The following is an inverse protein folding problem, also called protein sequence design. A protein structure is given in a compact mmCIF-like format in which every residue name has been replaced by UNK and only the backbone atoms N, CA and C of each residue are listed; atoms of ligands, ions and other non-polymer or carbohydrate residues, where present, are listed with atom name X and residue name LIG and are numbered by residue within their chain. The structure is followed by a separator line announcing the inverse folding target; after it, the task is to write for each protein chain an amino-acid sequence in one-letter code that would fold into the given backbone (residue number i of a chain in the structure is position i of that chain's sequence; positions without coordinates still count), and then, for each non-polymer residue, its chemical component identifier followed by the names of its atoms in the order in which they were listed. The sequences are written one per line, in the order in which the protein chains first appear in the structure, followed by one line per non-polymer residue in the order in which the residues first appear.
data_IF_707336558755
#
_entry.id   IF_707336558755
#
_cell.length_a   1.000
_cell.length_b   1.000
_cell.length_c   1.000
_cell.angle_alpha   90.00
_cell.angle_beta   90.00
_cell.angle_gamma   90.00
#
_symmetry.space_group_name_H-M   'P 1'
#
loop_
_entity.id
_entity.type
_entity.pdbx_description
1 polymer ?
#
# COMPACT_ATOMS: atom_id res chain seq x y z
N UNK A 1 14.22 -7.68 -16.96
CA UNK A 1 12.75 -8.10 -16.25
C UNK A 1 13.27 -9.34 -16.08
N UNK A 2 13.95 -9.93 -15.95
CA UNK A 2 13.94 -11.17 -15.70
C UNK A 2 14.69 -11.13 -14.15
N UNK A 3 15.49 -10.41 -14.07
CA UNK A 3 16.29 -10.57 -12.86
C UNK A 3 15.64 -9.83 -11.72
N UNK A 4 14.28 -9.14 -11.78
CA UNK A 4 13.48 -8.27 -10.95
C UNK A 4 12.53 -9.46 -9.77
N UNK A 5 12.53 -10.74 -10.39
CA UNK A 5 11.60 -11.75 -9.78
C UNK A 5 12.05 -12.03 -8.70
N UNK A 6 13.37 -12.18 -8.05
CA UNK A 6 14.20 -13.18 -7.46
C UNK A 6 14.55 -12.09 -6.38
N UNK A 7 14.79 -11.23 -5.88
CA UNK A 7 15.47 -11.02 -4.49
C UNK A 7 14.15 -10.10 -3.88
N UNK A 8 13.35 -10.07 -3.99
CA UNK A 8 12.22 -8.97 -2.99
C UNK A 8 10.92 -10.25 -2.79
N UNK A 9 10.77 -11.35 -3.31
CA UNK A 9 9.79 -12.26 -3.42
C UNK A 9 9.98 -13.13 -2.50
N UNK A 10 10.64 -13.50 -1.55
CA UNK A 10 11.07 -15.16 -0.92
C UNK A 10 11.44 -14.61 0.29
N UNK A 11 12.16 -13.75 1.09
CA UNK A 11 12.48 -13.51 2.66
C UNK A 11 11.81 -13.10 3.28
N UNK A 12 11.19 -11.64 3.26
CA UNK A 12 10.60 -10.61 4.55
C UNK A 12 8.87 -10.98 4.28
N UNK A 13 8.62 -11.45 3.24
CA UNK A 13 6.91 -11.81 3.64
C UNK A 13 6.45 -12.77 4.26
N UNK A 14 6.93 -13.85 4.31
CA UNK A 14 6.60 -15.10 5.30
C UNK A 14 7.04 -14.86 6.40
N UNK A 15 8.72 -14.22 6.89
CA UNK A 15 8.83 -14.01 8.26
C UNK A 15 7.82 -12.81 9.12
N UNK A 16 7.34 -11.61 8.03
CA UNK A 16 6.70 -10.82 8.82
C UNK A 16 5.16 -11.09 8.92
N UNK A 17 4.71 -12.01 8.39
CA UNK A 17 3.05 -12.42 8.72
C UNK A 17 3.47 -12.99 9.78
N UNK A 18 4.07 -14.27 10.27
CA UNK A 18 4.60 -15.17 11.89
C UNK A 18 4.14 -13.79 12.55
N UNK A 19 4.67 -12.51 12.51
CA UNK A 19 4.65 -12.30 13.50
C UNK A 19 3.19 -11.06 13.70
N UNK A 20 2.63 -11.12 12.22
CA UNK A 20 1.20 -10.60 12.04
C UNK A 20 0.02 -11.52 12.76
N UNK A 21 0.20 -12.58 12.88
CA UNK A 21 -0.38 -13.59 13.74
C UNK A 21 -1.14 -12.95 14.96
N UNK A 22 -1.10 -11.78 15.55
CA UNK A 22 -1.03 -10.87 16.99
C UNK A 22 -1.94 -9.81 16.71
N UNK A 23 -2.85 -9.99 17.07
CA UNK A 23 -4.18 -8.80 17.17
C UNK A 23 -3.24 -7.30 18.04
N UNK A 24 -1.89 -8.21 18.34
CA UNK A 24 -1.08 -7.04 19.50
C UNK A 24 0.32 -6.34 18.87
N UNK A 25 0.63 -6.55 17.28
CA UNK A 25 1.69 -5.52 17.19
C UNK A 25 1.40 -4.10 17.48
N UNK A 26 2.49 -3.70 18.14
CA UNK A 26 2.13 -1.73 19.02
C UNK A 26 2.50 -1.03 17.44
N UNK A 27 2.26 0.23 18.17
CA UNK A 27 1.95 1.24 17.12
C UNK A 27 3.57 0.98 16.64
N UNK A 28 4.44 1.74 17.87
CA UNK A 28 6.08 1.45 17.46
C UNK A 28 6.38 0.34 16.41
N UNK A 29 6.15 -1.09 16.50
CA UNK A 29 6.42 -2.34 15.14
C UNK A 29 5.65 -1.95 14.09
N UNK A 30 4.46 -1.34 13.54
CA UNK A 30 3.64 -0.94 12.89
C UNK A 30 4.52 0.53 12.07
N UNK A 31 5.05 1.44 12.69
CA UNK A 31 5.45 2.30 12.31
C UNK A 31 7.10 1.71 11.54
N UNK A 32 7.73 0.76 11.99
CA UNK A 32 8.82 0.17 12.05
C UNK A 32 8.38 -0.43 10.36
N UNK A 33 7.86 -1.26 10.04
CA UNK A 33 7.28 -1.43 9.02
C UNK A 33 7.07 -0.89 7.68
N UNK A 34 6.03 -0.03 8.41
CA UNK A 34 5.56 1.40 7.44
C UNK A 34 7.16 1.47 6.99
N UNK A 35 7.99 2.06 8.01
CA UNK A 35 9.03 2.84 6.94
C UNK A 35 10.30 1.71 6.25
N UNK A 36 10.29 0.40 6.87
CA UNK A 36 11.13 -0.20 5.78
C UNK A 36 10.35 -0.19 4.56
N UNK A 37 9.20 -0.75 4.33
CA UNK A 37 8.50 -0.54 2.89
C UNK A 37 8.71 0.26 2.50
N UNK A 38 9.17 1.71 2.83
CA UNK A 38 8.96 2.85 2.11
C UNK A 38 10.45 3.05 1.41
N UNK A 39 11.22 2.52 2.50
CA UNK A 39 12.55 2.87 2.09
C UNK A 39 12.96 1.82 0.90
N UNK A 40 12.33 0.35 0.86
CA UNK A 40 12.49 -0.76 0.02
C UNK A 40 11.76 -0.06 -1.55
N UNK A 41 10.50 0.43 -1.49
CA UNK A 41 10.24 1.17 -2.60
C UNK A 41 10.65 2.35 -2.96
N UNK A 42 11.75 3.34 -1.99
CA UNK A 42 12.05 4.02 -3.04
C UNK A 42 13.48 3.63 -3.48
N UNK A 43 13.97 2.55 -2.77
CA UNK A 43 15.29 1.99 -3.25
C UNK A 43 15.04 1.29 -5.08
N UNK A 44 13.54 0.84 -5.31
CA UNK A 44 13.01 0.38 -6.42
C UNK A 44 12.72 1.61 -7.25
N UNK A 45 12.31 2.15 -6.62
CA UNK A 45 12.21 3.13 -7.62
C UNK A 45 13.52 4.28 -8.25
N UNK A 46 14.37 4.38 -7.36
CA UNK A 46 15.77 4.59 -7.61
C UNK A 46 16.31 4.11 -8.61
N UNK A 47 16.51 2.90 -8.45
CA UNK A 47 17.06 1.79 -9.53
C UNK A 47 16.13 1.81 -11.03
N UNK A 48 15.05 1.93 -10.51
CA UNK A 48 14.69 1.59 -12.54
C UNK A 48 13.70 2.62 -13.28
N UNK A 49 13.86 4.00 -12.47
CA UNK A 49 13.64 5.54 -13.33
C UNK A 49 14.09 5.15 -13.47
N UNK A 50 15.64 5.31 -14.45
CA UNK A 50 16.58 5.52 -15.28
C UNK A 50 16.72 7.36 -15.73
N UNK A 51 16.72 8.32 -14.42
CA UNK A 51 16.30 9.12 -14.79
C UNK A 51 18.25 9.96 -15.27
N UNK A 52 17.62 11.17 -16.19
CA UNK A 52 18.67 11.81 -16.83
C UNK A 52 19.38 12.94 -16.06
N UNK A 53 20.35 13.32 -16.14
CA UNK A 53 20.97 14.60 -15.39
C UNK A 53 20.17 15.64 -15.87
N UNK A 54 19.76 16.27 -14.80
CA UNK A 54 19.03 17.53 -14.37
C UNK A 54 17.64 17.08 -14.35
N UNK A 55 16.94 15.93 -14.80
CA UNK A 55 15.66 15.02 -14.15
C UNK A 55 15.45 14.98 -12.56
N UNK A 56 16.64 14.47 -12.00
CA UNK A 56 16.85 13.58 -10.70
C UNK A 56 16.21 14.50 -9.52
N UNK A 57 16.42 15.70 -9.27
CA UNK A 57 15.66 17.00 -8.48
C UNK A 57 14.33 17.02 -8.68
N UNK A 58 13.92 17.28 -9.99
CA UNK A 58 12.41 17.50 -9.98
C UNK A 58 11.71 16.29 -9.66
N UNK A 59 12.31 15.25 -10.23
CA UNK A 59 11.82 13.91 -9.78
C UNK A 59 11.13 13.36 -8.68
N UNK A 60 12.52 13.77 -7.98
CA UNK A 60 12.50 13.56 -6.54
C UNK A 60 11.47 14.17 -5.31
N UNK A 61 11.29 15.54 -6.00
CA UNK A 61 10.96 16.75 -5.57
C UNK A 61 9.22 15.95 -5.16
N UNK A 62 8.62 15.67 -6.58
CA UNK A 62 7.44 15.27 -6.90
C UNK A 62 7.11 14.11 -5.90
N UNK A 63 7.84 13.38 -5.90
CA UNK A 63 8.16 11.53 -5.49
C UNK A 63 7.86 12.16 -3.97
N UNK A 64 8.70 13.18 -3.08
CA UNK A 64 7.85 13.25 -1.85
C UNK A 64 6.53 13.51 -1.56
N UNK A 65 5.84 14.50 -2.23
CA UNK A 65 4.76 15.44 -2.40
C UNK A 65 4.01 13.76 -2.73
N UNK A 66 4.52 12.95 -3.48
CA UNK A 66 3.25 11.92 -4.13
C UNK A 66 3.30 10.87 -2.30
N UNK A 67 4.47 10.34 -1.89
CA UNK A 67 4.27 9.70 -0.69
C UNK A 67 4.00 10.44 0.15
N UNK A 68 3.73 11.74 0.28
CA UNK A 68 2.85 12.48 1.81
C UNK A 68 1.44 12.30 1.16
N UNK A 69 1.02 12.82 0.39
CA UNK A 69 -0.25 12.15 0.00
C UNK A 69 -0.52 10.90 -0.04
N UNK A 70 0.24 10.12 -0.42
CA UNK A 70 -0.14 8.36 -0.51
C UNK A 70 -0.01 8.07 1.06
N UNK A 71 0.34 8.49 2.07
CA UNK A 71 0.16 7.85 3.26
C UNK A 71 -0.38 8.51 4.50
N UNK A 72 -0.98 9.77 3.78
CA UNK A 72 -2.98 9.98 4.10
C UNK A 72 -3.63 9.67 3.54
N UNK A 73 -3.56 8.74 2.33
CA UNK A 73 -4.54 7.37 1.88
C UNK A 73 -4.37 6.33 2.10
N UNK A 74 -3.45 6.03 2.58
CA UNK A 74 -2.67 5.00 3.86
C UNK A 74 -3.19 4.82 5.26
N UNK A 75 -3.25 5.94 5.71
CA UNK A 75 -3.75 5.89 7.07
C UNK A 75 -5.18 6.00 7.25
N UNK A 76 -5.81 6.60 6.20
CA UNK A 76 -7.44 6.51 6.34
C UNK A 76 -7.95 4.99 5.85
N UNK A 77 -7.50 4.37 5.29
CA UNK A 77 -7.39 2.74 4.79
C UNK A 77 -7.66 2.04 5.58
N UNK A 78 -6.19 2.22 6.96
CA UNK A 78 -6.03 1.40 8.00
C UNK A 78 -7.33 1.71 9.09
N UNK A 79 -7.38 3.14 9.26
CA UNK A 79 -8.75 3.51 9.41
C UNK A 79 -10.20 3.09 9.79
N UNK A 80 -10.86 2.56 8.77
CA UNK A 80 -11.52 1.98 8.00
C UNK A 80 -11.56 1.26 8.25
N UNK A 81 -10.62 0.16 7.93
CA UNK A 81 -10.69 -1.66 8.14
C UNK A 81 -10.61 -1.19 9.93
N UNK A 82 -9.92 -1.00 10.58
CA UNK A 82 -10.10 -0.96 12.12
C UNK A 82 -11.55 -0.73 12.68
N UNK A 83 -12.54 0.22 11.71
CA UNK A 83 -13.55 1.15 12.44
C UNK A 83 -14.37 -0.31 11.87
N UNK A 84 -13.85 -0.85 10.81
CA UNK A 84 -14.82 -2.03 10.48
C UNK A 84 -15.00 -3.63 11.03
N UNK A 85 -13.82 -3.58 11.67
CA UNK A 85 -13.21 -4.63 13.02
C UNK A 85 -14.07 -4.25 14.40
N UNK A 86 -13.77 -3.14 14.83
CA UNK A 86 -14.37 -2.69 15.81
C UNK A 86 -16.09 -2.78 16.01
N UNK A 87 -16.94 -3.03 15.10
CA UNK A 87 -18.04 -2.33 14.88
C UNK A 87 -18.42 -4.09 14.76
N UNK A 88 -17.76 -4.84 13.69
CA UNK A 88 -18.05 -6.07 13.76
C UNK A 88 -17.32 -7.05 14.96
N UNK A 89 -17.05 -7.06 16.14
CA UNK A 89 -16.78 -6.92 17.03
C UNK A 89 -17.55 -7.05 18.29
N UNK A 90 -18.35 -5.64 18.27
CA UNK A 90 -19.11 -4.79 19.09
C UNK A 90 -20.93 -5.74 18.65
N UNK A 91 -21.42 -5.53 17.67
CA UNK A 91 -22.64 -5.82 16.92
C UNK A 91 -22.57 -7.75 16.82
N UNK A 92 -21.19 -8.36 16.67
CA UNK A 92 -21.08 -10.24 16.91
C UNK A 92 -21.50 -10.45 18.79
N UNK A 93 -20.71 -9.28 19.35
CA UNK A 93 -21.01 -9.74 20.97
C UNK A 93 -22.93 -9.37 21.07
N UNK A 94 -23.20 -8.41 20.41
CA UNK A 94 -24.90 -7.65 20.64
C UNK A 94 -25.79 -9.12 19.96
N UNK A 95 -25.51 -9.99 19.11
CA UNK A 95 -25.88 -11.05 18.50
C UNK A 95 -26.63 -10.74 17.19
N UNK A 96 -26.09 -9.45 16.70
CA UNK A 96 -26.39 -8.94 15.51
C UNK A 96 -25.42 -9.42 14.21
N UNK A 97 -26.08 -8.84 13.13
CA UNK A 97 -25.37 -9.40 11.80
C UNK A 97 -24.51 -7.97 11.76
N UNK A 98 -23.59 -8.07 11.70
CA UNK A 98 -22.75 -6.66 11.27
C UNK A 98 -22.85 -6.52 9.82
N UNK A 99 -23.05 -5.04 9.36
CA UNK A 99 -23.08 -4.55 8.33
C UNK A 99 -21.71 -4.05 7.92
N UNK A 100 -21.60 -3.91 6.51
CA UNK A 100 -20.15 -4.13 6.29
C UNK A 100 -20.59 -2.67 4.97
N UNK A 101 -20.33 -1.63 5.28
CA UNK A 101 -20.24 -0.28 4.80
C UNK A 101 -19.20 -0.51 3.47
N UNK A 102 -19.19 -1.28 2.68
CA UNK A 102 -18.26 -0.61 1.18
C UNK A 102 -17.59 0.70 0.23
N UNK A 103 -18.80 1.76 0.75
CA UNK A 103 -18.50 2.18 0.26
C UNK A 103 -17.51 3.39 0.72
N UNK A 104 -17.15 3.27 2.05
CA UNK A 104 -15.85 4.06 2.51
C UNK A 104 -14.90 2.94 1.44
N UNK A 105 -14.87 1.84 1.61
CA UNK A 105 -12.86 1.67 0.43
C UNK A 105 -13.91 1.77 -1.01
N UNK A 106 -14.78 2.03 -1.87
CA UNK A 106 -14.81 2.53 -2.99
C UNK A 106 -14.44 4.10 -2.85
N UNK A 107 -14.93 5.07 -1.79
CA UNK A 107 -14.32 6.16 -2.00
C UNK A 107 -12.92 6.48 -1.84
N UNK A 108 -12.15 5.55 -1.20
CA UNK A 108 -11.03 5.73 -0.58
C UNK A 108 -10.78 4.89 -2.08
N UNK A 109 -10.84 3.97 -3.30
CA UNK A 109 -10.25 4.17 -3.65
C UNK A 109 -10.52 5.12 -5.28
N UNK A 110 -11.40 5.88 -5.03
CA UNK A 110 -11.38 6.84 -6.08
C UNK A 110 -10.27 7.97 -5.96
N UNK A 111 -10.17 8.42 -4.26
CA UNK A 111 -9.23 9.33 -4.16
C UNK A 111 -7.99 8.50 -4.10
N UNK A 112 -7.52 7.84 -4.47
CA UNK A 112 -6.62 7.29 -4.33
C UNK A 112 -6.05 7.12 -6.62
N UNK A 113 -7.01 6.91 -7.14
CA UNK A 113 -7.04 7.04 -8.32
C UNK A 113 -6.81 8.35 -8.78
N UNK A 114 -7.66 9.61 -8.29
CA UNK A 114 -7.34 10.76 -8.13
C UNK A 114 -5.91 11.16 -7.79
N UNK A 115 -5.26 10.71 -6.90
CA UNK A 115 -4.03 11.01 -6.34
C UNK A 115 -3.21 10.43 -7.55
N UNK A 116 -2.84 9.32 -7.86
CA UNK A 116 -1.92 8.62 -9.07
C UNK A 116 -2.26 9.49 -10.46
N UNK A 117 -3.61 9.78 -10.89
CA UNK A 117 -3.51 10.66 -12.06
C UNK A 117 -3.01 12.13 -11.86
N UNK A 118 -3.42 13.04 -10.37
CA UNK A 118 -2.99 14.39 -10.34
C UNK A 118 -1.21 14.18 -10.49
N UNK A 119 -0.80 13.06 -9.60
CA UNK A 119 0.98 12.74 -9.93
C UNK A 119 1.48 12.40 -11.05
N UNK A 120 0.99 11.43 -11.93
CA UNK A 120 0.77 11.33 -13.28
C UNK A 120 1.19 12.63 -14.24
N UNK A 121 -0.14 13.90 -13.99
CA UNK A 121 0.09 14.87 -14.60
C UNK A 121 1.29 16.08 -14.29
N UNK A 122 1.40 15.87 -12.94
CA UNK A 122 2.80 16.52 -12.97
C UNK A 122 4.11 16.68 -13.16
N UNK A 123 4.46 14.93 -13.37
CA UNK A 123 5.60 14.08 -13.65
C UNK A 123 5.53 14.87 -15.15
N UNK A 124 4.44 14.18 -15.47
CA UNK A 124 4.26 14.23 -17.72
C UNK A 124 4.54 15.89 -17.69
N UNK A 125 3.76 17.14 -17.12
CA UNK A 125 4.92 18.31 -17.43
C UNK A 125 5.77 18.42 -17.05
N UNK A 126 6.17 18.45 -15.84
CA UNK A 126 7.34 19.32 -15.19
C UNK A 126 9.09 18.50 -15.49
N UNK A 127 8.53 17.06 -16.58
CA UNK A 127 10.04 16.39 -16.39
C UNK A 127 9.60 15.68 -17.74
N UNK A 128 8.67 14.65 -18.11
CA UNK A 128 8.48 14.37 -19.09
C UNK A 128 7.35 12.99 -19.26
N UNK A 129 6.57 12.50 -20.41
CA UNK A 129 5.81 11.71 -20.38
C UNK A 129 6.59 10.18 -20.29
N UNK A 130 7.44 10.05 -20.50
CA UNK A 130 8.05 9.11 -20.42
C UNK A 130 8.51 8.74 -18.66
N UNK A 131 8.83 9.50 -17.85
CA UNK A 131 9.06 9.10 -16.58
C UNK A 131 7.88 8.98 -16.03
N UNK A 132 6.63 10.11 -16.46
CA UNK A 132 5.53 9.68 -15.88
C UNK A 132 4.63 8.52 -15.54
N UNK A 133 4.98 7.99 -17.23
CA UNK A 133 4.77 6.81 -17.41
C UNK A 133 5.12 5.44 -16.83
N UNK A 134 6.48 5.71 -16.75
CA UNK A 134 6.86 4.76 -16.07
C UNK A 134 7.60 4.49 -14.36
N UNK A 135 7.22 5.61 -14.09
CA UNK A 135 6.44 5.92 -12.72
C UNK A 135 5.18 5.34 -12.54
N UNK A 136 4.20 5.64 -12.96
CA UNK A 136 2.96 5.23 -12.85
C UNK A 136 3.07 3.06 -13.17
N UNK A 137 4.45 3.12 -13.86
CA UNK A 137 4.07 1.35 -13.76
C UNK A 137 4.57 0.62 -12.81
N UNK A 138 5.50 1.28 -12.40
CA UNK A 138 6.59 0.80 -10.98
C UNK A 138 5.74 1.01 -9.59
N UNK A 139 4.83 2.08 -9.75
CA UNK A 139 3.83 2.27 -8.29
C UNK A 139 2.74 1.21 -8.61
N UNK A 140 1.71 0.77 -9.50
CA UNK A 140 1.26 -0.21 -9.94
C UNK A 140 1.36 -1.41 -9.56
N UNK A 141 2.67 -1.79 -9.95
CA UNK A 141 3.71 -3.07 -9.82
C UNK A 141 3.78 -3.42 -8.43
N UNK A 142 4.52 -2.34 -7.71
CA UNK A 142 4.45 -2.48 -6.11
C UNK A 142 3.71 -2.39 -5.40
N UNK A 143 2.84 -0.96 -5.53
CA UNK A 143 1.22 -1.10 -5.53
C UNK A 143 0.28 -2.75 -5.41
N UNK A 144 0.51 -3.37 -6.04
CA UNK A 144 -0.33 -4.80 -6.34
C UNK A 144 0.60 -5.88 -5.88
N UNK A 145 1.75 -5.90 -5.79
CA UNK A 145 2.10 -6.83 -4.55
C UNK A 145 2.22 -6.61 -3.11
N UNK A 146 2.05 -5.57 -2.54
CA UNK A 146 1.54 -4.86 -1.12
C UNK A 146 0.24 -5.27 -1.35
N UNK A 147 -0.53 -4.89 -2.02
CA UNK A 147 -2.08 -5.77 -2.23
C UNK A 147 -2.46 -7.13 -2.02
N UNK A 148 -1.96 -8.07 -3.00
CA UNK A 148 -1.95 -9.34 -3.16
C UNK A 148 -1.23 -9.65 -1.68
N UNK A 149 -0.13 -9.56 -0.62
CA UNK A 149 0.48 -9.65 0.19
C UNK A 149 -0.46 -9.35 1.35
N UNK A 150 -1.90 -8.26 1.59
CA UNK A 150 -2.29 -7.88 2.33
C UNK A 150 -4.12 -8.71 2.29
N UNK A 151 -4.10 -9.20 1.33
CA UNK A 151 -5.82 -10.02 0.29
C UNK A 151 -4.75 -11.43 1.21
N UNK A 152 -3.88 -12.24 0.52
CA UNK A 152 -3.98 -13.58 0.96
C UNK A 152 -3.91 -13.78 2.64
N UNK A 153 -3.47 -12.55 3.19
CA UNK A 153 -3.44 -12.55 4.91
C UNK A 153 -4.55 -12.30 5.27
N UNK A 154 -6.06 -11.53 4.72
CA UNK A 154 -6.93 -11.37 5.08
C UNK A 154 -8.15 -12.43 5.04
N UNK A 155 -8.99 -13.12 5.78
CA UNK A 155 -9.68 -13.80 5.70
C UNK A 155 -11.02 -13.01 4.68
N UNK A 156 -11.84 -14.07 4.25
CA UNK A 156 -13.22 -13.37 3.25
C UNK A 156 -14.08 -13.33 4.32
N UNK A 157 -14.78 -12.29 3.81
CA UNK A 157 -15.98 -11.34 4.75
C UNK A 157 -17.11 -12.70 5.50
N UNK A 158 -17.38 -13.63 6.29
CA UNK A 158 -18.50 -14.54 6.57
C UNK A 158 -17.24 -15.71 6.96
N UNK A 159 -16.09 -15.85 6.45
CA UNK A 159 -15.43 -16.66 6.61
C UNK A 159 -14.69 -16.92 7.83
N UNK A 160 -15.22 -17.58 9.10
CA UNK A 160 -14.59 -17.15 10.73
C UNK A 160 -12.90 -17.53 10.15
N UNK A 161 -11.65 -17.33 10.83
CA UNK A 161 -10.85 -17.55 10.50
C UNK A 161 -10.46 -18.69 10.35
N UNK A 162 -10.06 -18.69 9.03
CA UNK A 162 -9.29 -19.99 8.61
C UNK A 162 -8.23 -20.35 9.67
N UNK A 163 -8.40 -21.19 10.36
CA UNK A 163 -6.74 -21.59 11.32
C UNK A 163 -6.01 -22.74 10.25
N UNK A 164 -5.22 -22.04 10.00
CA UNK A 164 -3.50 -22.77 8.67
C UNK A 164 -3.58 -23.58 9.91
N UNK A 165 -3.52 -25.19 9.57
CA UNK A 165 -2.98 -26.25 9.88
C UNK A 165 -1.58 -26.52 9.73
#
# INVERSE_FOLDING_TARGET
MKNLFFAITVIFISGMFNGLRAQNASASELEMYKSILNMEKKAVIKENMKLKEGESEVFWKIYEEYEAERNQVANEKIKILNGQLEEFVKVTEEGKTPEYDMNKLFELQKKTLKMKKKFYNKMRKEISPEIAARFYQLDEYLGTIIKMSILDNTPLIGEGKKVSY
#
